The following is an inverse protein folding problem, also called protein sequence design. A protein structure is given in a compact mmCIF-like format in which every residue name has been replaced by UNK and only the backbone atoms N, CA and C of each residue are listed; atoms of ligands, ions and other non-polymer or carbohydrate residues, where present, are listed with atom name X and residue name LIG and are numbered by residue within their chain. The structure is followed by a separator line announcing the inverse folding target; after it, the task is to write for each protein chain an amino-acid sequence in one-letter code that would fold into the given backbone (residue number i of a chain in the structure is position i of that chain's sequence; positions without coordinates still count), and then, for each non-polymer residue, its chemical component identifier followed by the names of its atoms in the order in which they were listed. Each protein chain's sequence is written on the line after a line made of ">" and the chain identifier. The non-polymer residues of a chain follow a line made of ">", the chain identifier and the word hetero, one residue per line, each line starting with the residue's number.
data_IF_861408963196
#
_entry.id   IF_861408963196
#
_cell.length_a   1.000
_cell.length_b   1.000
_cell.length_c   1.000
_cell.angle_alpha   90.00
_cell.angle_beta   90.00
_cell.angle_gamma   90.00
#
_symmetry.space_group_name_H-M   'P 1'
#
loop_
_entity.id
_entity.type
_entity.pdbx_description
1 polymer ?
#
# COMPACT_ATOMS: atom_id res chain seq x y z
N UNK A 1 12.76 -13.67 -35.51
CA UNK A 1 12.80 -13.77 -33.84
C UNK A 1 11.56 -13.26 -33.37
N UNK A 2 10.80 -14.04 -32.85
CA UNK A 2 9.47 -13.81 -32.41
C UNK A 2 9.96 -13.69 -30.87
N UNK A 3 9.87 -12.48 -30.33
CA UNK A 3 10.32 -11.60 -28.83
C UNK A 3 8.92 -12.11 -28.12
N UNK A 4 8.72 -12.90 -27.63
CA UNK A 4 8.33 -13.71 -26.23
C UNK A 4 8.01 -12.78 -25.47
N UNK A 5 6.70 -12.13 -24.66
CA UNK A 5 5.99 -11.38 -23.98
C UNK A 5 6.93 -10.66 -22.50
N UNK A 6 7.54 -9.48 -22.73
CA UNK A 6 8.04 -9.13 -21.48
C UNK A 6 7.09 -8.67 -20.35
N UNK A 7 7.12 -9.97 -19.65
CA UNK A 7 6.15 -10.39 -18.12
C UNK A 7 5.72 -9.05 -17.91
N UNK A 8 4.30 -9.08 -18.40
CA UNK A 8 3.10 -8.39 -17.95
C UNK A 8 3.31 -7.54 -16.40
N UNK A 9 3.55 -5.79 -16.76
CA UNK A 9 3.28 -4.74 -15.95
C UNK A 9 2.53 -5.69 -14.63
N UNK A 10 3.76 -5.81 -13.25
CA UNK A 10 3.32 -6.11 -11.79
C UNK A 10 2.92 -5.06 -11.42
N UNK A 11 1.88 -4.68 -10.88
CA UNK A 11 1.32 -3.48 -9.91
C UNK A 11 2.87 -3.16 -9.03
N UNK A 12 3.00 -1.91 -8.98
CA UNK A 12 4.24 -1.48 -8.24
C UNK A 12 3.67 -1.64 -6.54
N UNK A 13 2.29 -2.24 -6.21
CA UNK A 13 2.09 -2.56 -4.81
C UNK A 13 2.49 -4.04 -4.51
N UNK A 14 2.64 -4.70 -5.04
CA UNK A 14 3.60 -5.93 -4.90
C UNK A 14 4.83 -5.44 -4.81
N UNK A 15 5.28 -5.98 -3.48
CA UNK A 15 6.65 -5.68 -3.33
C UNK A 15 6.99 -4.29 -2.48
N UNK A 16 6.02 -3.06 -2.55
CA UNK A 16 5.91 -2.33 -1.54
C UNK A 16 5.50 -2.09 0.06
N UNK A 17 3.93 -2.61 0.41
CA UNK A 17 3.57 -2.86 1.31
C UNK A 17 3.74 -1.16 2.19
N UNK A 18 4.07 -0.24 1.69
CA UNK A 18 3.74 1.58 2.24
C UNK A 18 2.20 1.76 2.45
N UNK A 19 1.20 1.33 2.14
CA UNK A 19 -0.31 1.51 2.40
C UNK A 19 -0.50 0.46 3.57
N UNK A 20 -0.04 -0.49 3.21
CA UNK A 20 -0.41 -2.09 4.31
C UNK A 20 0.26 -1.94 5.25
N UNK A 21 1.32 -1.31 5.77
CA UNK A 21 2.02 -0.92 7.44
C UNK A 21 1.78 0.03 7.87
N UNK A 22 1.15 0.80 7.18
CA UNK A 22 0.66 2.40 7.81
C UNK A 22 1.31 3.52 7.63
N UNK A 23 2.43 3.10 6.62
CA UNK A 23 3.77 4.28 6.67
C UNK A 23 2.52 5.61 5.55
N UNK A 24 1.46 5.26 4.66
CA UNK A 24 1.15 6.27 3.47
C UNK A 24 -0.15 6.42 4.17
N UNK A 25 -0.98 5.31 4.82
CA UNK A 25 -2.25 5.60 5.34
C UNK A 25 -2.40 5.13 6.56
N UNK A 26 -3.62 5.12 7.57
CA UNK A 26 -3.43 4.14 8.80
C UNK A 26 -4.75 3.75 8.85
N UNK A 27 -5.78 4.19 8.35
CA UNK A 27 -7.06 3.48 8.25
C UNK A 27 -7.42 3.50 6.35
N UNK A 28 -8.39 2.33 6.50
CA UNK A 28 -9.08 2.00 4.82
C UNK A 28 -10.80 2.17 5.22
N UNK A 29 -11.37 2.62 3.90
CA UNK A 29 -12.70 2.81 4.39
C UNK A 29 -13.09 1.20 3.73
N UNK A 30 -14.08 0.48 4.79
CA UNK A 30 -15.06 -0.12 4.34
C UNK A 30 -16.20 -0.17 3.54
N UNK A 31 -16.29 0.21 2.57
CA UNK A 31 -16.97 0.80 1.35
C UNK A 31 -18.31 -0.41 1.04
N UNK A 32 -17.79 -1.66 0.59
CA UNK A 32 -18.51 -2.72 0.51
C UNK A 32 -18.90 -3.56 1.75
N UNK A 33 -20.10 -3.99 2.15
CA UNK A 33 -20.37 -4.56 3.96
C UNK A 33 -20.10 -5.71 3.52
N UNK A 34 -19.56 -6.38 2.00
CA UNK A 34 -19.06 -8.06 2.31
C UNK A 34 -17.96 -8.10 2.84
N UNK A 35 -17.07 -7.20 2.87
CA UNK A 35 -15.83 -6.94 3.47
C UNK A 35 -15.70 -7.01 5.18
N UNK A 36 -16.66 -6.55 5.90
CA UNK A 36 -17.06 -6.26 7.23
C UNK A 36 -17.08 -7.87 8.12
N UNK A 37 -17.52 -8.52 7.04
CA UNK A 37 -17.39 -10.16 7.94
C UNK A 37 -15.90 -10.78 7.42
N UNK A 38 -15.85 -11.89 7.11
CA UNK A 38 -14.87 -12.81 7.12
C UNK A 38 -13.41 -12.44 6.39
N UNK A 39 -13.61 -11.36 5.31
CA UNK A 39 -12.37 -11.21 4.57
C UNK A 39 -11.83 -9.92 5.61
N UNK A 40 -12.07 -9.62 6.48
CA UNK A 40 -11.76 -8.24 7.33
C UNK A 40 -11.23 -9.02 8.21
N UNK A 41 -11.97 -9.79 9.59
CA UNK A 41 -12.36 -9.84 10.48
C UNK A 41 -11.43 -11.67 10.57
N UNK A 42 -11.18 -12.02 9.51
CA UNK A 42 -10.43 -13.26 9.24
C UNK A 42 -9.18 -13.15 9.32
N UNK A 43 -8.31 -11.40 8.73
CA UNK A 43 -7.30 -11.10 8.80
C UNK A 43 -6.46 -10.65 9.96
N UNK A 44 -7.82 -10.43 11.30
CA UNK A 44 -7.45 -9.97 12.44
C UNK A 44 -7.35 -8.61 12.53
N UNK A 45 -8.13 -7.57 11.30
CA UNK A 45 -7.75 -6.35 11.64
C UNK A 45 -8.24 -5.76 12.63
N UNK A 46 -8.01 -4.43 12.98
CA UNK A 46 -9.17 -3.90 13.88
C UNK A 46 -9.84 -3.21 13.41
N UNK A 47 -11.45 -3.25 13.21
CA UNK A 47 -13.03 -2.63 12.74
C UNK A 47 -13.38 -1.71 13.49
N UNK A 48 -13.14 -0.08 13.18
CA UNK A 48 -13.95 0.75 13.80
C UNK A 48 -15.09 1.33 13.15
N UNK A 49 -16.06 0.85 13.89
CA UNK A 49 -17.78 0.53 13.46
C UNK A 49 -18.23 1.92 13.70
N UNK A 50 -17.40 2.62 14.15
CA UNK A 50 -17.59 4.12 14.99
C UNK A 50 -17.88 5.32 13.56
N UNK A 51 -17.00 4.92 12.68
CA UNK A 51 -16.99 5.74 11.59
C UNK A 51 -17.83 5.16 11.09
N UNK A 52 -18.09 6.69 9.70
CA UNK A 52 -18.90 6.67 8.51
C UNK A 52 -18.08 7.01 7.28
N UNK A 53 -17.63 6.34 6.57
CA UNK A 53 -18.07 4.03 6.78
C UNK A 53 -17.14 4.19 7.36
N UNK A 54 -17.49 2.80 8.16
CA UNK A 54 -16.68 1.90 8.88
C UNK A 54 -15.00 1.92 8.07
N UNK A 55 -14.00 1.90 9.23
CA UNK A 55 -12.50 1.60 8.65
C UNK A 55 -11.88 0.68 9.81
N UNK A 56 -11.07 0.30 8.72
CA UNK A 56 -9.84 -0.92 9.27
C UNK A 56 -8.75 -0.28 9.78
N UNK A 57 -7.89 -0.42 10.72
CA UNK A 57 -6.68 0.24 11.16
C UNK A 57 -5.07 -1.02 10.56
N UNK A 58 -4.30 -0.11 10.25
CA UNK A 58 -3.32 -0.75 9.23
C UNK A 58 -1.72 -0.77 11.07
N UNK A 59 -1.40 -1.44 10.75
CA UNK A 59 -0.64 -2.25 10.41
C UNK A 59 -1.69 -3.54 10.10
N UNK A 60 -1.75 -3.70 8.62
CA UNK A 60 -2.62 -5.32 8.13
C UNK A 60 -1.72 -6.13 8.29
N UNK A 61 -2.15 -7.38 9.43
CA UNK A 61 -1.68 -8.51 9.99
C UNK A 61 -1.04 -9.35 8.69
N UNK A 62 -1.78 -9.25 7.37
CA UNK A 62 -1.65 -9.81 5.95
C UNK A 62 -0.17 -9.29 5.32
N UNK A 63 0.70 -8.46 5.57
CA UNK A 63 1.81 -8.23 5.67
C UNK A 63 2.44 -8.71 6.23
N UNK A 64 3.84 -9.52 5.18
CA UNK A 64 4.92 -10.02 5.71
C UNK A 64 5.97 -9.69 5.08
N UNK A 65 7.09 -9.00 5.77
CA UNK A 65 8.53 -8.81 4.70
C UNK A 65 8.31 -7.80 3.58
N UNK A 66 7.38 -6.53 3.36
CA UNK A 66 6.93 -5.86 2.90
C UNK A 66 6.27 -6.25 1.74
N UNK A 67 5.31 -7.76 1.71
CA UNK A 67 4.76 -7.99 0.59
C UNK A 67 2.68 -8.99 1.43
N UNK A 68 2.06 -8.30 0.49
CA UNK A 68 0.49 -9.11 1.05
C UNK A 68 0.67 -10.34 1.10
N UNK A 69 0.64 -10.84 2.03
CA UNK A 69 0.14 -12.31 2.35
C UNK A 69 -0.87 -13.03 1.03
N UNK A 70 -1.58 -12.23 0.45
CA UNK A 70 -2.98 -12.37 0.02
C UNK A 70 -3.17 -11.69 -1.16
N UNK A 71 -2.38 -11.30 -1.69
CA UNK A 71 -2.75 -10.38 -2.60
C UNK A 71 -3.19 -10.78 -4.26
N UNK A 72 -2.74 -11.96 -4.15
CA UNK A 72 -3.31 -12.92 -5.65
C UNK A 72 -4.23 -13.40 -5.01
N UNK A 73 -5.00 -13.79 -3.67
CA UNK A 73 -5.92 -14.90 -3.56
C UNK A 73 -7.23 -13.85 -3.06
N UNK A 74 -7.85 -13.29 -1.66
CA UNK A 74 -8.85 -12.67 -1.50
C UNK A 74 -8.60 -11.22 -0.65
N UNK A 75 -7.89 -10.66 -1.54
CA UNK A 75 -8.25 -9.38 -0.95
C UNK A 75 -9.24 -8.72 -0.67
N UNK A 76 -9.52 -8.08 0.48
CA UNK A 76 -11.02 -6.96 0.76
C UNK A 76 -11.26 -6.30 -0.35
N UNK A 77 -12.70 -5.96 -0.70
CA UNK A 77 -12.88 -5.08 -1.44
C UNK A 77 -12.17 -3.52 -1.28
N UNK A 78 -12.08 -3.58 0.16
CA UNK A 78 -11.25 -2.33 0.59
C UNK A 78 -9.94 -2.00 -0.30
N UNK A 79 -9.73 -2.86 0.13
CA UNK A 79 -7.89 -3.61 -0.57
C UNK A 79 -7.66 -2.91 -2.00
N UNK A 80 -8.77 -3.75 -2.48
CA UNK A 80 -8.86 -3.61 -4.00
C UNK A 80 -9.15 -1.78 -4.60
N UNK A 81 -9.93 -1.33 -3.90
CA UNK A 81 -10.52 0.17 -4.47
C UNK A 81 -9.17 1.48 -4.13
N UNK A 82 -8.73 0.87 -2.90
CA UNK A 82 -7.62 1.90 -2.61
C UNK A 82 -6.62 1.99 -3.52
N UNK A 83 -6.10 3.11 -4.11
CA UNK A 83 -5.32 3.62 -4.63
C UNK A 83 -4.22 5.08 -4.13
N UNK A 84 -3.17 4.65 -3.80
CA UNK A 84 -2.41 5.67 -3.23
C UNK A 84 -1.86 6.64 -4.90
N UNK A 85 -1.92 7.78 -4.58
CA UNK A 85 -1.08 8.60 -5.93
C UNK A 85 -0.20 8.32 -7.05
N UNK A 86 0.87 7.42 -6.22
CA UNK A 86 1.86 6.88 -6.70
C UNK A 86 1.71 5.48 -7.92
N UNK A 87 0.81 4.92 -7.39
CA UNK A 87 0.28 3.87 -8.48
C UNK A 87 -0.46 4.93 -8.94
N UNK A 88 -1.45 5.68 -8.78
CA UNK A 88 -2.39 5.96 -9.79
C UNK A 88 -1.77 6.93 -11.19
N UNK A 89 -0.55 7.71 -11.00
CA UNK A 89 0.54 8.40 -11.42
C UNK A 89 1.24 7.00 -12.41
N UNK A 90 1.38 6.05 -11.97
CA UNK A 90 1.82 4.88 -12.92
C UNK A 90 0.56 4.53 -14.11
N UNK A 91 -0.73 4.45 -13.22
CA UNK A 91 -1.34 3.42 -13.94
C UNK A 91 -2.09 4.76 -15.14
N UNK A 92 -1.82 6.07 -15.24
CA UNK A 92 -1.67 7.24 -15.93
C UNK A 92 -1.16 7.30 -16.88
N UNK A 93 0.06 6.70 -16.79
CA UNK A 93 1.25 6.91 -17.42
C UNK A 93 2.31 8.31 -17.31
N UNK A 94 2.08 9.05 -16.20
CA UNK A 94 2.87 9.98 -15.78
C UNK A 94 3.94 10.04 -15.24
N UNK A 95 3.97 8.76 -14.33
CA UNK A 95 5.13 8.19 -14.18
C UNK A 95 5.60 6.62 -14.75
N UNK A 96 6.90 6.55 -14.91
CA UNK A 96 7.22 4.68 -15.04
C UNK A 96 7.46 3.78 -14.19
N UNK A 97 7.03 2.91 -14.11
CA UNK A 97 7.18 1.72 -13.07
C UNK A 97 8.65 1.71 -12.60
N UNK A 98 9.56 2.03 -13.15
CA UNK A 98 10.82 2.11 -12.89
C UNK A 98 11.14 2.85 -11.87
N UNK A 99 10.70 4.15 -12.29
CA UNK A 99 10.84 5.29 -11.06
C UNK A 99 10.01 5.72 -9.92
N UNK A 100 8.63 4.65 -10.18
CA UNK A 100 7.75 4.13 -8.67
C UNK A 100 8.75 3.50 -8.12
N UNK A 101 9.31 2.16 -8.42
CA UNK A 101 9.97 1.62 -7.87
C UNK A 101 11.05 1.94 -6.93
N UNK A 102 12.00 2.94 -7.83
CA UNK A 102 13.26 3.71 -7.12
C UNK A 102 12.44 4.78 -5.69
N UNK A 103 11.68 5.46 -5.94
CA UNK A 103 10.75 6.12 -4.90
C UNK A 103 10.27 5.39 -3.69
N UNK A 104 9.57 4.23 -3.85
CA UNK A 104 9.47 2.97 -3.09
C UNK A 104 10.81 2.49 -2.69
N UNK A 105 11.83 2.21 -3.27
CA UNK A 105 13.09 1.86 -2.34
C UNK A 105 13.69 2.80 -1.46
N UNK A 106 13.42 4.14 -1.76
CA UNK A 106 14.17 5.39 -0.77
C UNK A 106 13.13 5.81 0.08
N UNK A 107 11.60 5.43 0.46
CA UNK A 107 10.78 5.79 1.22
C UNK A 107 11.47 4.25 1.95
N UNK A 108 11.41 3.08 1.77
CA UNK A 108 11.85 1.47 2.41
C UNK A 108 13.32 1.97 3.70
N UNK A 109 14.15 2.37 2.62
CA UNK A 109 15.43 2.51 2.95
C UNK A 109 15.35 3.54 4.14
N UNK A 110 14.49 5.25 3.94
CA UNK A 110 14.72 6.26 4.97
C UNK A 110 13.83 5.35 6.50
N UNK A 111 12.76 4.72 6.13
CA UNK A 111 12.20 4.01 6.76
C UNK A 111 12.74 3.07 7.58
N UNK A 112 13.72 2.09 6.97
CA UNK A 112 14.50 1.02 7.94
C UNK A 112 15.60 1.54 8.88
N UNK A 113 15.78 3.25 8.49
CA UNK A 113 16.52 4.19 9.78
C UNK A 113 15.73 5.11 10.77
N UNK A 114 14.15 5.10 10.42
CA UNK A 114 13.28 5.84 11.45
C UNK A 114 12.94 4.52 12.95
N UNK A 115 13.10 5.62 13.69
CA UNK A 115 13.38 5.35 15.36
C UNK A 115 14.67 5.59 15.82
N UNK A 116 15.96 5.44 15.03
CA UNK A 116 17.30 6.10 15.42
C UNK A 116 17.53 7.48 15.18
N UNK A 117 17.17 7.82 14.28
CA UNK A 117 17.22 9.40 13.13
C UNK A 117 16.09 10.01 13.16
N UNK A 118 16.24 10.96 13.31
CA UNK A 118 14.41 11.51 13.56
C UNK A 118 14.88 12.52 12.05
N UNK A 119 15.66 12.77 11.12
CA UNK A 119 16.43 13.47 9.97
C UNK A 119 15.75 11.64 8.84
N UNK A 120 15.74 10.57 9.19
CA UNK A 120 15.19 9.59 8.25
C UNK A 120 13.61 9.83 8.39
N UNK A 121 13.04 9.98 9.82
CA UNK A 121 11.82 9.86 9.88
C UNK A 121 10.99 11.31 9.10
N UNK A 122 11.43 12.48 9.15
CA UNK A 122 11.27 13.50 8.26
C UNK A 122 11.30 13.54 6.62
N UNK A 123 12.56 12.67 6.37
CA UNK A 123 12.71 11.78 5.22
C UNK A 123 11.26 11.20 4.30
N UNK A 124 10.98 10.04 5.53
CA UNK A 124 9.86 9.35 5.12
C UNK A 124 8.72 10.26 4.90
N UNK A 125 8.08 11.24 5.96
CA UNK A 125 6.75 12.04 5.64
C UNK A 125 7.20 12.88 4.98
N UNK A 126 8.56 13.39 4.37
CA UNK A 126 8.67 14.69 2.86
C UNK A 126 8.42 13.39 1.72
N UNK A 127 8.72 12.35 1.66
CA UNK A 127 8.84 11.60 0.26
C UNK A 127 6.98 11.20 0.14
N UNK A 128 6.46 10.24 1.38
CA UNK A 128 4.77 10.18 1.29
C UNK A 128 4.35 10.96 0.59
N UNK A 129 4.64 12.71 1.26
CA UNK A 129 3.34 13.89 0.97
C UNK A 129 3.77 13.84 -0.87
N UNK A 130 4.88 13.48 -0.99
CA UNK A 130 5.08 14.67 -2.31
C UNK A 130 4.73 13.04 -3.63
N UNK A 131 4.77 11.94 -2.63
CA UNK A 131 4.81 10.79 -3.78
C UNK A 131 3.35 10.05 -3.72
N UNK A 132 2.90 9.86 -2.62
CA UNK A 132 1.86 9.07 -2.00
C UNK A 132 0.53 9.83 -2.08
N UNK A 133 0.59 11.04 -1.92
CA UNK A 133 -0.97 11.83 -1.01
C UNK A 133 -1.26 12.49 -2.00
N UNK A 134 -0.27 12.77 -3.28
CA UNK A 134 -0.09 14.57 -4.27
C UNK A 134 -1.19 14.26 -4.95
#
# INVERSE_FOLDING_TARGET
>A
MAEAPDSRTESICVGCGLCCDGTVVTHLAVSDESDLGLPLRGLGVELIYEADPPVFALPCPAVAAGECTIYGLHRPHACHVYECALSSSVLNGERSQVEARSIIAEVLDARSRSGSDPGAERRVADLVAEYFLA
#
